data_IF_972245162251
#
_entry.id   IF_972245162251
#
_cell.length_a   1.000
_cell.length_b   1.000
_cell.length_c   1.000
_cell.angle_alpha   90.00
_cell.angle_beta   90.00
_cell.angle_gamma   90.00
#
_symmetry.space_group_name_H-M   'P 1'
#
loop_
_entity.id
_entity.type
_entity.pdbx_description
1 polymer ?
#
# COMPACT_ATOMS: atom_id res chain seq x y z
N UNK A 1 57.20 -20.55 -18.59
CA UNK A 1 56.43 -19.39 -18.37
C UNK A 1 55.15 -20.15 -18.20
N UNK A 2 54.58 -19.91 -16.32
CA UNK A 2 53.40 -20.67 -16.02
C UNK A 2 52.70 -19.68 -15.83
N UNK A 3 51.29 -20.44 -16.72
CA UNK A 3 50.42 -19.72 -16.82
C UNK A 3 49.54 -19.56 -15.86
N UNK A 4 48.47 -18.37 -15.99
CA UNK A 4 47.89 -18.22 -15.11
C UNK A 4 46.52 -18.41 -14.59
N UNK A 5 46.07 -19.11 -14.01
CA UNK A 5 44.65 -20.08 -13.63
C UNK A 5 43.84 -18.98 -12.91
N UNK A 6 42.92 -18.49 -13.79
CA UNK A 6 42.27 -17.57 -13.44
C UNK A 6 40.84 -18.23 -13.22
N UNK A 7 40.26 -18.52 -12.04
CA UNK A 7 39.44 -19.20 -11.55
C UNK A 7 37.95 -18.50 -12.15
N UNK A 8 37.30 -19.66 -12.30
CA UNK A 8 36.21 -18.77 -13.33
C UNK A 8 35.24 -18.35 -12.35
N UNK A 9 34.85 -16.95 -12.12
CA UNK A 9 33.79 -15.75 -11.11
C UNK A 9 32.50 -16.38 -11.04
N UNK A 10 31.83 -17.38 -12.19
CA UNK A 10 30.66 -17.50 -12.68
C UNK A 10 29.85 -18.06 -11.73
N UNK A 11 30.10 -18.43 -10.11
CA UNK A 11 29.40 -18.48 -9.33
C UNK A 11 29.20 -18.11 -8.21
N UNK A 12 29.04 -16.94 -7.85
CA UNK A 12 28.71 -15.87 -6.96
C UNK A 12 27.15 -15.74 -6.86
N UNK A 13 26.50 -15.72 -7.82
CA UNK A 13 25.22 -15.25 -8.09
C UNK A 13 24.40 -15.98 -7.57
N UNK A 14 24.38 -16.81 -7.74
CA UNK A 14 23.98 -18.69 -7.02
C UNK A 14 23.81 -18.54 -5.75
N UNK A 15 24.73 -18.10 -4.83
CA UNK A 15 25.00 -18.21 -3.63
C UNK A 15 24.13 -17.16 -2.77
N UNK A 16 24.32 -15.74 -3.32
CA UNK A 16 23.53 -14.71 -2.98
C UNK A 16 21.67 -14.57 -3.03
N UNK A 17 21.31 -15.28 -4.07
CA UNK A 17 19.95 -16.46 -4.17
C UNK A 17 19.57 -17.33 -3.20
N UNK A 18 20.36 -18.05 -2.95
CA UNK A 18 20.40 -19.33 -1.66
C UNK A 18 20.29 -18.69 -0.15
N UNK A 19 21.23 -17.87 0.10
CA UNK A 19 21.17 -17.32 1.33
C UNK A 19 20.01 -16.23 1.56
N UNK A 20 19.45 -15.94 0.59
CA UNK A 20 18.18 -15.21 0.97
C UNK A 20 17.04 -16.10 0.99
N UNK A 21 17.23 -17.04 0.16
CA UNK A 21 15.54 -17.87 0.40
C UNK A 21 15.78 -18.36 1.76
N UNK A 22 16.71 -18.68 2.10
CA UNK A 22 16.64 -19.45 3.96
C UNK A 22 16.84 -18.39 4.41
N UNK A 23 16.99 -17.43 4.71
CA UNK A 23 16.96 -16.53 5.66
C UNK A 23 15.06 -15.76 5.46
N UNK A 24 14.62 -16.21 4.27
CA UNK A 24 12.83 -16.06 4.36
C UNK A 24 12.29 -17.43 5.45
N UNK A 25 12.70 -18.29 4.87
CA UNK A 25 12.04 -19.65 5.70
C UNK A 25 12.48 -19.75 7.21
N UNK A 26 13.39 -19.03 7.63
CA UNK A 26 13.53 -19.13 9.21
C UNK A 26 12.86 -18.33 9.86
N UNK A 27 12.16 -17.20 9.41
CA UNK A 27 11.58 -15.98 10.19
C UNK A 27 9.49 -16.15 10.19
N UNK A 28 9.24 -17.48 10.51
CA UNK A 28 8.34 -17.28 10.68
C UNK A 28 7.47 -17.64 12.47
N UNK A 29 6.91 -16.55 13.00
CA UNK A 29 6.30 -15.96 13.75
C UNK A 29 5.14 -16.70 14.37
N UNK A 30 5.10 -17.15 15.54
CA UNK A 30 4.17 -18.02 16.35
C UNK A 30 2.65 -16.87 15.99
N UNK A 31 1.72 -17.17 15.83
CA UNK A 31 0.27 -16.73 15.45
C UNK A 31 -0.45 -16.55 16.85
N UNK A 32 -0.45 -15.04 16.99
CA UNK A 32 -1.91 -14.57 17.68
C UNK A 32 -2.66 -14.60 16.42
N UNK A 33 -3.66 -15.28 17.16
CA UNK A 33 -5.54 -15.86 15.84
C UNK A 33 -6.29 -14.06 16.17
N UNK A 34 -6.19 -14.00 14.66
CA UNK A 34 -6.94 -12.74 14.49
C UNK A 34 -7.96 -13.94 13.34
N UNK A 35 -9.80 -13.39 14.10
CA UNK A 35 -10.46 -14.38 13.56
C UNK A 35 -11.04 -13.87 12.33
N UNK A 36 -11.03 -14.64 11.61
CA UNK A 36 -11.87 -14.17 10.19
C UNK A 36 -13.12 -13.82 10.23
N UNK A 37 -13.30 -12.63 10.29
CA UNK A 37 -14.90 -12.32 10.11
C UNK A 37 -15.87 -12.86 9.23
N UNK A 38 -17.07 -13.43 9.06
CA UNK A 38 -17.73 -13.30 7.67
C UNK A 38 -17.74 -12.43 7.30
N UNK A 39 -18.77 -12.12 5.54
CA UNK A 39 -19.23 -11.27 5.39
C UNK A 39 -20.63 -10.98 6.45
N UNK A 40 -20.99 -9.94 6.85
CA UNK A 40 -22.35 -9.08 7.65
C UNK A 40 -23.32 -9.86 6.94
N UNK A 41 -24.17 -10.79 7.73
CA UNK A 41 -25.48 -11.14 7.43
C UNK A 41 -26.33 -10.06 7.74
N UNK A 42 -26.96 -10.29 6.98
CA UNK A 42 -28.40 -8.82 7.34
C UNK A 42 -29.46 -9.05 8.60
N UNK A 43 -29.56 -8.26 9.61
CA UNK A 43 -30.30 -8.20 10.21
C UNK A 43 -31.42 -7.02 10.63
N UNK A 44 -32.65 -7.42 11.18
CA UNK A 44 -33.14 -6.37 10.95
C UNK A 44 -33.94 -6.25 12.81
N UNK A 45 -34.27 -5.29 13.16
CA UNK A 45 -34.81 -4.97 14.59
C UNK A 45 -35.67 -4.09 14.45
N UNK A 46 -37.34 -4.21 14.85
CA UNK A 46 -37.63 -2.84 15.62
C UNK A 46 -37.20 -1.55 16.27
N UNK A 47 -37.23 -0.40 15.76
CA UNK A 47 -37.23 0.50 16.16
C UNK A 47 -36.93 2.07 15.24
N UNK A 48 -37.81 3.50 15.20
CA UNK A 48 -37.98 4.27 14.67
C UNK A 48 -37.01 5.22 14.55
N UNK A 49 -35.72 4.26 13.55
CA UNK A 49 -34.42 4.61 13.31
C UNK A 49 -34.27 4.57 11.68
N UNK A 50 -33.61 5.18 11.04
CA UNK A 50 -32.81 5.01 9.71
C UNK A 50 -31.22 4.61 9.76
N UNK A 51 -31.00 3.62 9.52
CA UNK A 51 -29.77 2.94 9.75
C UNK A 51 -28.96 3.09 8.51
N UNK A 52 -27.55 3.88 7.95
CA UNK A 52 -27.08 3.73 6.67
C UNK A 52 -25.93 2.86 6.78
N UNK A 53 -26.07 1.90 5.94
CA UNK A 53 -25.16 0.89 6.18
C UNK A 53 -23.81 0.47 4.87
N UNK A 54 -22.79 1.25 4.66
CA UNK A 54 -21.44 1.27 4.21
C UNK A 54 -20.62 1.36 4.44
N UNK A 55 -19.27 1.35 3.28
CA UNK A 55 -18.52 2.19 3.46
C UNK A 55 -18.23 3.53 3.15
N UNK A 56 -17.67 4.41 3.84
CA UNK A 56 -17.55 5.34 3.44
C UNK A 56 -16.04 5.42 1.99
N UNK A 57 -17.23 6.25 0.59
CA UNK A 57 -16.36 6.21 -0.45
C UNK A 57 -15.07 6.45 -0.48
N UNK A 58 -14.23 7.44 0.47
CA UNK A 58 -13.25 8.12 0.82
C UNK A 58 -13.03 7.98 1.74
N UNK A 59 -13.44 6.64 2.70
CA UNK A 59 -12.88 5.87 4.08
C UNK A 59 -13.07 7.11 5.28
N UNK A 60 -13.22 8.29 4.75
CA UNK A 60 -13.71 9.21 5.71
C UNK A 60 -14.79 9.91 6.70
N UNK A 61 -14.80 10.63 8.01
CA UNK A 61 -16.00 11.07 8.40
C UNK A 61 -17.01 11.33 7.20
N UNK A 62 -18.48 10.94 7.53
CA UNK A 62 -19.54 11.42 6.53
C UNK A 62 -20.44 12.15 7.39
N UNK A 63 -20.46 13.55 6.70
CA UNK A 63 -21.52 14.32 7.46
C UNK A 63 -22.82 14.27 6.81
N UNK A 64 -24.01 13.93 7.83
CA UNK A 64 -25.49 14.45 6.99
C UNK A 64 -25.67 15.81 7.06
N UNK A 65 -26.35 16.51 5.90
CA UNK A 65 -26.66 17.61 5.89
C UNK A 65 -27.89 17.63 5.46
N UNK A 66 -28.32 18.89 6.18
CA UNK A 66 -29.87 19.44 5.35
C UNK A 66 -30.07 19.88 4.30
N UNK A 67 -31.02 20.38 3.64
CA UNK A 67 -31.30 21.62 2.44
C UNK A 67 -30.46 22.52 2.42
N UNK A 68 -30.04 23.38 4.03
CA UNK A 68 -29.57 24.17 4.20
C UNK A 68 -27.96 24.10 4.70
N UNK A 69 -26.97 23.34 4.49
CA UNK A 69 -26.24 22.47 4.52
C UNK A 69 -25.65 22.80 5.91
N UNK A 70 -26.75 22.89 7.03
CA UNK A 70 -26.82 22.42 8.29
C UNK A 70 -26.20 21.04 8.49
N UNK A 71 -25.22 21.04 9.51
CA UNK A 71 -24.75 19.38 9.37
C UNK A 71 -25.79 19.59 10.83
N UNK A 72 -26.56 17.72 10.28
CA UNK A 72 -27.59 17.57 11.57
C UNK A 72 -27.21 16.03 11.93
N UNK A 73 -26.23 15.59 11.65
CA UNK A 73 -25.47 14.56 12.14
C UNK A 73 -23.68 14.36 11.47
N UNK A 74 -23.03 13.70 12.48
CA UNK A 74 -21.84 13.14 11.77
C UNK A 74 -21.59 12.24 12.22
N UNK A 75 -21.09 11.29 11.90
CA UNK A 75 -20.71 9.59 11.79
C UNK A 75 -19.18 9.69 11.93
N UNK A 76 -18.30 9.11 12.87
CA UNK A 76 -16.96 8.90 12.54
C UNK A 76 -17.22 7.63 12.31
N UNK A 77 -15.95 7.69 11.83
CA UNK A 77 -15.86 6.33 11.39
C UNK A 77 -15.28 5.47 12.74
N UNK A 78 -16.33 4.38 13.09
CA UNK A 78 -15.30 3.35 14.53
C UNK A 78 -15.22 1.73 13.74
N UNK A 79 -15.73 1.52 12.78
CA UNK A 79 -15.37 0.47 11.91
C UNK A 79 -15.58 0.00 9.94
N UNK A 80 -16.11 -0.92 10.08
CA UNK A 80 -16.08 -1.07 8.26
C UNK A 80 -17.75 -0.43 7.81
N UNK A 81 -18.74 -0.58 8.90
CA UNK A 81 -19.66 0.34 9.02
C UNK A 81 -19.68 1.73 9.73
N UNK A 82 -20.80 2.68 9.22
CA UNK A 82 -21.58 3.61 10.08
C UNK A 82 -22.79 3.13 9.97
N UNK A 83 -23.29 4.13 11.00
CA UNK A 83 -25.01 3.91 10.99
C UNK A 83 -25.18 5.56 11.86
N UNK A 84 -26.36 6.17 11.21
CA UNK A 84 -26.59 7.48 11.92
C UNK A 84 -28.09 7.75 11.65
N UNK A 85 -28.32 8.30 12.88
CA UNK A 85 -29.80 8.18 13.60
C UNK A 85 -30.06 9.75 13.02
N UNK A 86 -31.47 9.57 11.96
CA UNK A 86 -32.06 10.80 11.45
C UNK A 86 -33.35 10.92 11.96
N UNK A 87 -33.87 12.20 12.28
CA UNK A 87 -35.57 12.35 12.60
C UNK A 87 -36.33 11.88 11.69
N UNK A 88 -37.40 11.35 11.78
CA UNK A 88 -38.70 11.04 10.71
C UNK A 88 -39.50 12.36 10.74
N UNK A 89 -39.14 13.39 11.04
CA UNK A 89 -39.12 15.20 10.70
C UNK A 89 -38.23 15.71 9.93
N UNK A 90 -37.06 15.27 9.59
CA UNK A 90 -36.10 15.49 8.85
C UNK A 90 -36.24 15.76 7.26
N UNK A 91 -36.32 17.09 7.07
CA UNK A 91 -35.95 17.46 5.52
C UNK A 91 -35.20 16.63 4.40
N UNK A 92 -35.14 17.39 3.39
CA UNK A 92 -34.43 16.80 2.58
C UNK A 92 -33.08 16.57 2.71
N UNK A 93 -31.97 15.44 2.65
CA UNK A 93 -30.59 15.48 3.37
C UNK A 93 -29.95 14.78 2.18
N UNK A 94 -28.55 15.19 2.45
CA UNK A 94 -27.46 15.02 1.69
C UNK A 94 -26.19 14.34 2.66
N UNK A 95 -25.29 13.36 2.42
CA UNK A 95 -24.62 13.03 2.86
C UNK A 95 -23.04 13.72 2.30
N UNK A 96 -22.37 14.25 2.81
CA UNK A 96 -20.82 14.93 2.79
C UNK A 96 -19.74 14.45 3.16
N UNK A 97 -18.74 13.99 1.82
CA UNK A 97 -17.31 13.39 3.27
C UNK A 97 -16.57 14.51 3.44
N UNK A 98 -15.23 13.57 3.97
CA UNK A 98 -14.13 15.25 4.46
C UNK A 98 -13.81 16.06 3.04
N UNK A 99 -13.56 15.03 2.00
CA UNK A 99 -13.23 16.11 0.72
C UNK A 99 -14.08 16.71 0.37
N UNK A 100 -15.24 17.13 0.63
CA UNK A 100 -16.33 17.90 0.28
C UNK A 100 -17.20 17.64 -0.74
N UNK A 101 -17.67 16.24 -1.09
CA UNK A 101 -17.82 15.70 -2.59
C UNK A 101 -19.36 15.44 -1.72
N UNK A 102 -20.95 16.19 -2.54
CA UNK A 102 -21.88 15.66 -2.01
C UNK A 102 -22.80 14.39 -2.75
N UNK A 103 -23.58 13.71 -1.63
CA UNK A 103 -24.41 13.07 -2.80
C UNK A 103 -25.60 13.81 -2.96
N UNK A 104 -26.51 13.12 -3.98
CA UNK A 104 -27.70 13.28 -4.62
C UNK A 104 -28.71 13.79 -3.49
N UNK A 105 -29.56 14.58 -3.51
CA UNK A 105 -30.46 15.55 -2.18
C UNK A 105 -31.37 14.00 -2.39
N UNK A 106 -31.71 13.81 -0.66
CA UNK A 106 -32.74 12.70 -0.77
C UNK A 106 -33.81 12.82 -0.05
N UNK A 107 -34.76 12.75 -0.17
CA UNK A 107 -36.15 13.25 0.43
C UNK A 107 -36.58 12.15 0.44
N UNK A 108 -36.83 11.94 2.05
CA UNK A 108 -37.29 10.84 2.69
C UNK A 108 -39.15 10.89 2.62
N UNK A 109 -39.50 9.88 2.21
CA UNK A 109 -41.10 9.97 1.68
C UNK A 109 -41.67 10.19 3.08
N UNK A 110 -42.80 11.14 3.17
CA UNK A 110 -43.13 11.74 4.37
C UNK A 110 -44.80 10.85 4.85
N UNK A 111 -44.88 9.53 4.46
CA UNK A 111 -45.91 8.51 4.89
C UNK A 111 -45.58 7.73 6.05
N UNK A 112 -46.12 7.76 7.12
CA UNK A 112 -46.06 6.89 8.47
C UNK A 112 -45.02 5.76 7.63
N UNK A 113 -43.80 5.60 8.03
CA UNK A 113 -42.66 4.57 7.63
C UNK A 113 -43.27 3.27 7.96
N UNK A 114 -43.94 2.46 7.57
CA UNK A 114 -43.82 1.24 7.55
C UNK A 114 -43.34 0.43 7.18
N UNK A 115 -42.37 0.99 5.93
CA UNK A 115 -41.10 -0.06 5.50
C UNK A 115 -39.94 0.87 4.93
N UNK A 116 -38.78 0.33 5.14
CA UNK A 116 -37.57 1.21 5.03
C UNK A 116 -37.35 1.64 3.64
N UNK A 117 -36.42 2.64 3.23
CA UNK A 117 -35.63 3.23 2.47
C UNK A 117 -34.45 2.97 2.64
N UNK A 118 -33.53 2.10 1.22
CA UNK A 118 -31.89 2.23 1.39
C UNK A 118 -31.63 3.33 -0.05
N UNK A 119 -30.71 4.08 0.31
CA UNK A 119 -29.91 4.83 -0.29
C UNK A 119 -28.98 4.14 -1.23
N UNK A 120 -28.93 3.63 -2.17
CA UNK A 120 -27.61 3.20 -3.06
C UNK A 120 -27.18 4.49 -3.28
N UNK A 121 -26.50 5.28 -2.74
CA UNK A 121 -25.32 6.01 -3.46
C UNK A 121 -24.68 5.30 -4.94
N UNK A 122 -25.83 5.78 -6.01
CA UNK A 122 -24.94 5.17 -7.26
C UNK A 122 -23.69 5.24 -7.48
N UNK A 123 -22.66 4.21 -7.50
CA UNK A 123 -21.16 4.01 -8.00
C UNK A 123 -21.32 5.19 -8.41
N UNK A 124 -20.34 6.75 -7.64
CA UNK A 124 -20.42 7.10 -8.99
C UNK A 124 -18.72 6.78 -8.87
N UNK A 125 -18.24 6.48 -10.08
CA UNK A 125 -17.26 6.07 -11.08
C UNK A 125 -16.41 7.28 -10.57
N UNK A 126 -15.48 7.32 -9.20
CA UNK A 126 -14.73 8.55 -9.71
C UNK A 126 -13.24 8.09 -10.22
N UNK A 127 -13.13 8.31 -11.37
CA UNK A 127 -12.19 8.15 -12.53
C UNK A 127 -11.03 8.46 -11.76
N UNK A 128 -10.36 7.38 -11.18
CA UNK A 128 -9.57 8.02 -9.72
C UNK A 128 -7.71 7.79 -11.49
N UNK A 129 -7.17 8.41 -10.44
CA UNK A 129 -6.12 8.39 -11.34
C UNK A 129 -5.29 7.19 -11.40
N UNK A 130 -4.46 6.46 -11.89
CA UNK A 130 -3.95 5.25 -12.22
C UNK A 130 -2.67 5.54 -13.24
N UNK A 131 -1.39 4.67 -13.03
CA UNK A 131 0.06 4.79 -13.54
C UNK A 131 0.38 3.15 -14.40
N UNK A 132 0.71 3.11 -15.53
CA UNK A 132 1.13 1.60 -15.39
C UNK A 132 1.94 1.22 -15.02
N UNK A 133 2.04 0.38 -14.60
CA UNK A 133 3.19 -0.51 -13.85
C UNK A 133 3.67 -1.80 -14.96
N UNK A 134 4.92 -1.37 -15.49
CA UNK A 134 5.30 -2.74 -16.61
C UNK A 134 5.78 -3.79 -15.12
N UNK A 135 5.22 -5.09 -14.82
CA UNK A 135 6.22 -5.98 -14.54
C UNK A 135 6.98 -7.19 -15.52
N UNK A 136 8.07 -7.66 -15.38
CA UNK A 136 8.61 -8.24 -15.91
C UNK A 136 8.61 -10.25 -14.91
N UNK A 137 8.47 -11.15 -15.70
CA UNK A 137 8.74 -12.69 -15.55
C UNK A 137 9.67 -12.94 -13.85
N UNK A 138 9.48 -13.25 -12.48
CA UNK A 138 10.21 -13.28 -11.71
C UNK A 138 10.13 -11.89 -10.70
N UNK A 139 11.31 -11.35 -10.11
CA UNK A 139 11.01 -10.23 -9.36
C UNK A 139 11.10 -8.80 -9.69
N UNK A 140 10.30 -7.89 -8.84
CA UNK A 140 9.30 -6.75 -9.33
C UNK A 140 9.51 -6.47 -8.10
N UNK A 141 9.93 -4.70 -8.11
CA UNK A 141 10.03 -4.11 -6.67
C UNK A 141 9.27 -2.81 -7.02
N UNK A 142 7.81 -3.02 -6.34
CA UNK A 142 6.86 -1.78 -6.62
C UNK A 142 6.75 -0.98 -5.63
N UNK A 143 6.52 0.32 -5.41
CA UNK A 143 5.97 0.81 -4.83
C UNK A 143 4.63 1.47 -4.73
N UNK A 144 3.58 0.67 -3.71
CA UNK A 144 2.07 0.96 -4.18
C UNK A 144 1.40 2.65 -3.94
N UNK A 145 1.38 3.02 -5.06
CA UNK A 145 0.54 4.35 -5.19
C UNK A 145 -0.24 5.01 -4.69
N UNK A 146 -1.38 3.40 -3.99
CA UNK A 146 -2.76 3.85 -4.14
C UNK A 146 -3.41 3.95 -2.77
N UNK A 147 -4.24 4.78 -2.33
CA UNK A 147 -4.54 4.89 -0.81
C UNK A 147 -4.07 3.30 -0.01
N UNK A 148 -4.13 3.32 1.28
CA UNK A 148 -3.92 1.84 1.82
C UNK A 148 -5.55 1.41 1.74
N UNK A 149 -4.94 0.24 1.27
CA UNK A 149 -6.16 -0.80 1.47
C UNK A 149 -6.08 -1.92 1.24
N UNK A 150 -7.30 -2.99 1.87
CA UNK A 150 -6.97 -4.46 1.97
C UNK A 150 -6.57 -5.30 0.65
N UNK A 151 -5.77 -6.20 0.56
CA UNK A 151 -4.47 -6.70 -0.22
C UNK A 151 -5.86 -7.39 -1.58
N UNK A 152 -7.27 -8.05 -0.66
CA UNK A 152 -7.80 -8.00 -1.56
C UNK A 152 -8.46 -7.40 -2.35
N UNK A 153 -8.72 -6.24 -2.20
CA UNK A 153 -9.42 -5.26 -3.09
C UNK A 153 -8.43 -4.87 -4.05
N UNK A 154 -7.13 -4.66 -3.70
CA UNK A 154 -6.40 -4.23 -4.58
C UNK A 154 -6.11 -5.55 -5.40
N UNK A 155 -6.03 -6.58 -5.27
CA UNK A 155 -6.05 -7.93 -6.22
C UNK A 155 -7.24 -8.00 -7.27
N UNK A 156 -8.47 -7.21 -7.02
CA UNK A 156 -9.07 -6.77 -8.26
C UNK A 156 -8.86 -5.97 -9.20
N UNK A 157 -7.98 -5.35 -8.95
CA UNK A 157 -7.73 -4.92 -10.37
C UNK A 157 -6.45 -4.87 -10.69
N UNK A 158 -5.57 -6.11 -10.17
CA UNK A 158 -4.67 -6.44 -10.49
C UNK A 158 -5.20 -7.98 -12.07
N UNK A 159 -4.16 -7.25 -13.10
CA UNK A 159 -4.80 -7.66 -14.69
C UNK A 159 -5.41 -9.43 -14.62
N UNK A 160 -4.10 -10.32 -14.32
CA UNK A 160 -4.22 -11.53 -14.28
C UNK A 160 -4.02 -11.99 -12.47
N UNK A 161 -4.38 -12.65 -11.71
CA UNK A 161 -3.99 -13.15 -10.00
C UNK A 161 -3.16 -13.92 -10.58
N UNK A 162 -3.87 -15.02 -11.09
CA UNK A 162 -3.19 -16.16 -11.39
C UNK A 162 -1.37 -15.83 -11.77
N UNK A 163 -1.30 -15.24 -12.17
CA UNK A 163 0.16 -14.66 -12.53
C UNK A 163 1.01 -14.24 -11.05
N UNK A 164 0.32 -13.92 -10.38
CA UNK A 164 0.79 -13.44 -8.97
C UNK A 164 1.63 -14.52 -8.46
N UNK A 165 2.50 -14.63 -7.90
CA UNK A 165 2.86 -15.93 -6.72
C UNK A 165 3.13 -15.43 -5.38
N UNK A 166 3.26 -14.50 -5.47
CA UNK A 166 3.61 -14.12 -4.04
C UNK A 166 4.01 -12.18 -3.69
N UNK A 167 3.85 -11.89 -3.01
CA UNK A 167 4.03 -10.11 -2.39
C UNK A 167 4.88 -10.09 -1.21
N UNK A 168 6.11 -10.22 -1.17
CA UNK A 168 6.85 -9.24 0.02
C UNK A 168 6.36 -8.00 0.79
N UNK A 169 6.82 -7.78 2.07
CA UNK A 169 7.03 -6.44 2.53
C UNK A 169 8.15 -6.61 3.49
N UNK A 170 8.83 -6.05 3.61
CA UNK A 170 10.04 -5.73 4.36
C UNK A 170 9.68 -5.15 5.68
N UNK A 171 9.34 -5.59 6.79
CA UNK A 171 8.97 -4.67 7.87
C UNK A 171 10.48 -4.56 8.60
N UNK A 172 10.10 -2.91 8.71
CA UNK A 172 11.54 -2.24 8.73
C UNK A 172 11.87 -2.77 10.59
N UNK A 173 10.73 -2.45 11.26
CA UNK A 173 10.66 -3.10 12.57
C UNK A 173 10.93 -4.74 13.22
N UNK A 174 11.90 -4.85 13.40
CA UNK A 174 12.29 -6.09 13.64
C UNK A 174 12.79 -7.07 12.42
N UNK A 175 13.44 -6.48 11.79
CA UNK A 175 14.02 -6.69 10.41
C UNK A 175 13.44 -8.04 9.44
N UNK A 176 12.15 -8.62 9.76
CA UNK A 176 11.69 -9.40 8.81
C UNK A 176 10.69 -9.10 7.69
N UNK A 177 10.60 -10.39 6.99
CA UNK A 177 9.68 -10.44 6.13
C UNK A 177 8.34 -11.27 6.45
N UNK A 178 7.56 -9.92 6.11
CA UNK A 178 6.07 -10.59 5.94
C UNK A 178 5.30 -11.06 4.58
N UNK A 179 4.64 -11.49 4.02
CA UNK A 179 4.56 -12.47 2.56
C UNK A 179 2.76 -12.56 2.94
N UNK A 180 1.93 -12.36 1.38
CA UNK A 180 1.03 -12.50 0.69
C UNK A 180 0.90 -13.65 -0.27
N UNK A 181 0.08 -14.76 -0.47
CA UNK A 181 0.13 -15.49 -1.33
C UNK A 181 -1.39 -15.80 -1.92
N UNK A 182 -1.50 -15.62 -3.12
CA UNK A 182 -2.97 -16.25 -3.74
C UNK A 182 -3.16 -17.34 -3.02
N UNK A 183 -4.71 -17.38 -2.53
CA UNK A 183 -5.39 -18.86 -2.20
C UNK A 183 -4.81 -19.18 -1.04
N UNK A 184 -3.51 -18.65 -0.38
CA UNK A 184 -3.50 -19.88 0.93
C UNK A 184 -4.66 -18.99 1.81
N UNK A 185 -4.53 -20.00 2.88
CA UNK A 185 -5.76 -19.32 4.31
C UNK A 185 -5.12 -18.05 4.58
N UNK A 186 -5.97 -17.23 5.22
CA UNK A 186 -5.64 -15.43 5.85
C UNK A 186 -4.65 -15.90 7.32
N UNK A 187 -4.69 -17.15 7.79
CA UNK A 187 -3.79 -17.28 8.99
C UNK A 187 -2.49 -17.19 8.53
N UNK A 188 -2.48 -17.90 7.27
CA UNK A 188 -0.36 -17.86 6.76
C UNK A 188 -0.36 -16.63 6.08
N UNK A 189 -1.08 -15.49 6.05
CA UNK A 189 -0.15 -14.46 5.34
C UNK A 189 -0.23 -13.25 6.47
N UNK A 190 1.10 -12.48 6.54
CA UNK A 190 1.34 -11.51 6.81
C UNK A 190 0.90 -10.03 6.61
N UNK A 191 0.59 -10.06 5.30
CA UNK A 191 0.06 -8.56 4.60
C UNK A 191 -1.02 -8.64 4.69
N UNK A 192 -2.06 -7.77 5.23
CA UNK A 192 -3.69 -8.03 5.49
C UNK A 192 -3.98 -6.67 4.23
N UNK A 193 -2.83 -5.46 4.13
CA UNK A 193 -3.43 -4.26 3.41
C UNK A 193 -2.00 -4.01 2.79
N UNK A 194 -2.51 -3.09 1.08
CA UNK A 194 -1.02 -2.25 0.91
C UNK A 194 -1.29 -1.12 1.42
N UNK A 195 -0.30 -0.37 1.86
CA UNK A 195 -0.37 1.02 2.47
C UNK A 195 0.51 1.75 1.65
N UNK A 196 -0.18 2.96 1.35
CA UNK A 196 0.51 4.28 0.52
C UNK A 196 2.16 4.09 0.57
N UNK A 197 2.76 4.55 -0.27
CA UNK A 197 4.06 5.09 -0.14
C UNK A 197 5.08 3.62 0.23
N UNK A 198 4.34 2.67 0.95
CA UNK A 198 5.42 0.96 0.67
C UNK A 198 5.96 0.42 -0.33
N UNK A 199 7.07 0.21 -0.13
CA UNK A 199 7.64 -0.82 -1.44
C UNK A 199 7.42 -2.04 -0.97
N UNK A 200 6.80 -2.95 -2.06
CA UNK A 200 6.66 -4.56 -1.87
C UNK A 200 7.40 -5.47 -3.10
N UNK A 201 8.06 -6.23 -2.94
CA UNK A 201 8.36 -6.96 -3.90
C UNK A 201 7.34 -8.05 -4.49
N UNK A 202 6.70 -8.49 -5.73
CA UNK A 202 5.71 -9.28 -6.46
C UNK A 202 7.00 -10.02 -7.03
N UNK A 203 6.12 -11.18 -6.88
CA UNK A 203 7.23 -12.67 -7.60
C UNK A 203 6.21 -12.88 -8.77
N UNK A 204 6.02 -12.52 -10.07
CA UNK A 204 5.19 -13.11 -11.27
C UNK A 204 5.36 -14.08 -12.23
N UNK A 205 4.70 -14.92 -12.57
CA UNK A 205 5.35 -16.16 -13.38
C UNK A 205 5.37 -15.92 -14.88
N UNK A 206 4.42 -14.89 -15.41
CA UNK A 206 4.85 -13.73 -16.83
C UNK A 206 4.71 -12.25 -16.40
N UNK A 207 5.42 -11.93 -17.91
CA UNK A 207 5.11 -10.48 -17.81
C UNK A 207 4.09 -9.64 -17.98
N UNK A 208 3.16 -9.03 -17.73
CA UNK A 208 2.68 -8.24 -17.58
C UNK A 208 2.50 -6.57 -17.26
N UNK A 209 1.23 -5.74 -17.88
CA UNK A 209 1.26 -4.46 -17.97
C UNK A 209 0.07 -4.56 -16.43
N UNK A 210 0.71 -3.82 -15.40
CA UNK A 210 -0.75 -3.62 -14.43
C UNK A 210 -1.16 -1.90 -14.07
N UNK A 211 -2.23 -1.68 -14.23
CA UNK A 211 -2.95 -0.07 -13.89
C UNK A 211 -3.34 -0.24 -12.70
N UNK A 212 -1.86 0.43 -11.95
CA UNK A 212 -2.53 0.69 -10.28
C UNK A 212 -2.71 1.98 -10.31
N UNK A 213 -3.58 2.28 -9.23
CA UNK A 213 -4.26 3.51 -8.87
C UNK A 213 -2.56 4.48 -7.97
N UNK A 214 -3.30 5.57 -8.51
CA UNK A 214 -2.19 6.52 -7.74
C UNK A 214 -2.61 8.06 -7.19
N UNK A 215 -4.02 7.65 -6.06
CA UNK A 215 -4.20 8.46 -5.48
C UNK A 215 -3.97 8.69 -3.96
N UNK A 216 -2.87 7.95 -3.80
CA UNK A 216 -2.24 7.87 -2.23
C UNK A 216 -1.24 8.97 -2.05
N UNK A 217 -1.79 9.58 -1.21
CA UNK A 217 -0.92 10.31 -0.25
C UNK A 217 0.85 9.33 -0.01
N UNK A 218 1.49 10.00 -0.58
CA UNK A 218 2.96 9.03 -0.88
C UNK A 218 4.56 10.63 -0.31
N UNK A 219 3.73 11.46 0.15
CA UNK A 219 4.03 12.36 1.13
C UNK A 219 4.61 12.04 2.23
N UNK A 220 5.61 12.98 2.71
CA UNK A 220 6.21 13.16 4.05
C UNK A 220 7.01 12.16 4.97
N UNK A 221 6.94 11.70 5.93
CA UNK A 221 8.36 11.50 6.64
C UNK A 221 8.34 9.60 6.69
N UNK A 222 9.44 9.08 6.84
CA UNK A 222 9.61 7.39 6.72
C UNK A 222 10.57 7.33 7.62
N UNK A 223 10.29 6.24 8.47
CA UNK A 223 11.16 5.65 9.08
C UNK A 223 12.43 4.91 8.88
N UNK A 224 13.93 5.03 8.69
CA UNK A 224 14.59 4.60 8.25
C UNK A 224 15.29 3.55 9.39
N UNK A 225 15.08 2.54 9.44
CA UNK A 225 15.05 1.46 10.79
C UNK A 225 17.03 1.32 10.96
N UNK A 226 17.68 0.93 12.12
CA UNK A 226 18.94 0.70 11.55
C UNK A 226 18.68 -0.80 11.06
N UNK A 227 20.13 -1.19 10.19
CA UNK A 227 19.97 -2.28 9.38
C UNK A 227 19.53 -2.12 8.10
N UNK A 228 18.97 -3.00 7.66
CA UNK A 228 18.22 -2.59 5.95
C UNK A 228 16.58 -2.14 6.03
N UNK A 229 16.22 -1.44 5.17
CA UNK A 229 14.62 -0.26 5.18
C UNK A 229 14.53 -0.52 3.45
N UNK A 230 13.82 -0.77 3.20
CA UNK A 230 12.87 -0.84 2.07
C UNK A 230 12.04 0.46 1.40
N UNK A 231 12.03 1.47 1.11
CA UNK A 231 11.62 2.78 0.71
C UNK A 231 10.67 2.78 -0.28
N UNK A 232 10.32 3.43 -0.84
CA UNK A 232 9.26 3.56 -2.06
C UNK A 232 9.87 5.66 -2.39
N UNK A 233 10.73 5.99 -3.66
CA UNK A 233 10.90 7.13 -3.56
C UNK A 233 9.43 7.86 -4.05
N UNK A 234 9.22 8.66 -3.67
CA UNK A 234 7.71 9.61 -4.02
C UNK A 234 8.47 11.34 -4.42
N UNK A 235 9.76 11.31 -4.29
CA UNK A 235 10.58 12.43 -4.78
C UNK A 235 10.12 13.06 -6.61
N UNK A 236 10.42 13.99 -7.21
CA UNK A 236 10.89 13.99 -7.91
C UNK A 236 12.40 12.88 -8.78
N UNK A 237 12.45 13.10 -10.18
CA UNK A 237 14.15 13.10 -10.38
C UNK A 237 15.08 13.42 -9.55
N UNK A 238 15.63 12.57 -8.96
CA UNK A 238 17.18 12.82 -7.75
C UNK A 238 18.40 12.12 -8.06
N UNK A 239 19.15 13.16 -8.32
CA UNK A 239 20.63 12.43 -7.81
C UNK A 239 20.54 11.43 -6.33
N UNK A 240 21.43 10.21 -6.46
CA UNK A 240 21.77 9.59 -4.86
C UNK A 240 21.96 10.53 -4.16
N UNK A 241 22.97 11.91 -4.01
CA UNK A 241 23.15 12.94 -3.17
C UNK A 241 22.05 13.82 -2.64
N UNK A 242 20.99 14.03 -3.56
CA UNK A 242 19.78 14.69 -2.97
C UNK A 242 18.67 14.11 -2.44
N UNK A 243 18.46 12.74 -2.67
CA UNK A 243 18.32 11.71 -1.24
C UNK A 243 18.68 11.60 -0.34
N UNK A 244 20.77 11.25 -0.36
CA UNK A 244 21.07 11.54 1.02
C UNK A 244 20.75 12.26 1.94
N UNK A 245 20.54 13.68 1.18
CA UNK A 245 20.40 15.56 1.70
C UNK A 245 19.04 15.43 2.65
N UNK A 246 18.23 14.47 1.84
CA UNK A 246 16.52 14.45 2.11
C UNK A 246 16.55 13.65 3.82
N UNK A 247 17.49 12.60 3.74
CA UNK A 247 18.02 12.16 5.39
C UNK A 247 18.45 13.13 6.26
N UNK A 248 17.35 13.07 7.31
CA UNK A 248 17.44 13.66 8.63
C UNK A 248 19.40 13.28 9.53
N UNK A 249 19.68 12.06 9.18
CA UNK A 249 21.14 12.05 9.52
C UNK A 249 21.61 11.73 8.05
N UNK A 250 22.05 12.27 7.42
CA UNK A 250 22.93 11.57 6.30
C UNK A 250 24.17 10.89 6.65
N UNK A 251 25.00 10.75 7.75
CA UNK A 251 25.93 10.27 8.56
C UNK A 251 25.26 8.62 8.48
N UNK A 252 24.60 8.52 8.86
CA UNK A 252 23.55 7.26 9.58
C UNK A 252 23.52 6.09 8.14
N UNK A 253 23.67 6.68 7.22
CA UNK A 253 23.42 5.73 6.05
C UNK A 253 24.59 5.44 5.51
N UNK A 254 24.58 4.12 5.37
CA UNK A 254 26.21 3.58 4.41
C UNK A 254 25.91 3.19 3.42
N UNK A 255 24.79 2.99 2.75
CA UNK A 255 24.83 2.26 1.33
C UNK A 255 23.17 2.45 0.68
N UNK A 256 22.76 2.88 -0.22
CA UNK A 256 21.50 2.83 -0.98
C UNK A 256 22.16 1.71 -2.06
N UNK A 257 20.81 0.58 -2.16
CA UNK A 257 20.56 -0.38 -3.00
C UNK A 257 19.27 -0.07 -4.02
N UNK A 258 19.15 0.07 -5.57
CA UNK A 258 18.06 0.24 -6.03
C UNK A 258 17.74 -0.83 -7.18
N UNK A 259 16.74 -1.69 -7.03
CA UNK A 259 16.52 -2.84 -8.31
C UNK A 259 16.57 -2.56 -9.68
N UNK A 260 17.41 -3.29 -10.45
CA UNK A 260 17.40 -2.58 -12.00
C UNK A 260 16.51 -3.89 -12.24
N UNK A 261 15.25 -3.94 -12.74
CA UNK A 261 14.02 -4.49 -13.30
C UNK A 261 14.64 -5.39 -14.30
N UNK A 262 15.27 -4.59 -15.72
CA UNK A 262 15.85 -5.18 -16.67
C UNK A 262 16.91 -5.85 -16.50
N UNK A 263 17.75 -6.02 -15.65
CA UNK A 263 18.90 -6.63 -15.06
C UNK A 263 18.75 -7.86 -14.00
N UNK A 264 17.58 -7.73 -13.18
CA UNK A 264 17.47 -8.32 -12.06
C UNK A 264 18.82 -8.44 -11.29
N UNK A 265 19.56 -7.44 -11.18
CA UNK A 265 20.12 -7.03 -10.23
C UNK A 265 20.15 -5.47 -9.31
N UNK A 266 21.14 -5.55 -7.84
CA UNK A 266 21.28 -4.45 -7.90
C UNK A 266 22.01 -3.19 -8.32
N UNK A 267 21.81 -1.95 -8.88
CA UNK A 267 23.22 -1.18 -8.66
C UNK A 267 23.09 -0.75 -7.29
N UNK A 268 24.19 -0.19 -6.96
CA UNK A 268 24.74 0.93 -5.30
C UNK A 268 25.14 1.90 -5.47
N UNK A 269 24.67 2.43 -4.66
CA UNK A 269 25.50 3.90 -3.85
C UNK A 269 25.88 3.70 -2.69
N UNK A 270 27.14 4.23 -2.62
CA UNK A 270 27.75 4.47 -0.85
C UNK A 270 28.78 5.46 -0.79
N UNK A 271 28.00 6.22 0.28
CA UNK A 271 28.82 7.84 0.26
C UNK A 271 30.17 7.60 0.52
N UNK A 272 30.96 8.61 0.28
CA UNK A 272 32.35 8.67 -0.11
C UNK A 272 33.23 7.44 -0.99
N UNK A 273 32.60 6.80 -1.61
CA UNK A 273 33.23 5.87 -2.60
C UNK A 273 33.16 6.88 -3.74
N UNK A 274 34.86 6.22 -4.44
CA UNK A 274 34.54 6.91 -5.91
C UNK A 274 33.73 6.53 -7.09
N UNK A 275 33.69 7.10 -7.74
CA UNK A 275 32.50 7.88 -8.78
C UNK A 275 32.37 6.52 -9.79
N UNK A 276 33.26 6.11 -9.67
CA UNK A 276 33.53 4.27 -10.85
C UNK A 276 32.52 3.30 -10.32
N UNK A 277 32.55 3.48 -8.80
CA UNK A 277 32.03 2.09 -8.42
C UNK A 277 30.46 2.22 -7.95
N UNK A 278 30.42 3.48 -8.02
CA UNK A 278 28.69 3.67 -7.98
C UNK A 278 27.97 3.30 -9.34
N UNK A 279 26.63 2.69 -9.48
CA UNK A 279 26.34 2.02 -10.85
C UNK A 279 24.62 2.83 -10.35
N UNK A 280 24.63 3.50 -9.43
CA UNK A 280 23.37 4.61 -9.18
C UNK A 280 23.40 6.35 -9.84
N UNK A 281 22.95 6.42 -10.68
CA UNK A 281 23.37 8.13 -10.94
C UNK A 281 22.19 8.89 -10.78
N UNK A 282 20.72 8.32 -11.44
CA UNK A 282 19.38 8.79 -10.99
C UNK A 282 18.85 8.11 -9.89
N UNK A 283 17.20 8.50 -9.55
CA UNK A 283 16.97 7.93 -8.76
C UNK A 283 15.65 8.24 -9.43
N UNK A 284 14.82 7.58 -9.71
CA UNK A 284 13.56 8.06 -10.36
C UNK A 284 11.60 8.14 -9.38
N UNK A 285 11.03 8.90 -10.04
CA UNK A 285 9.86 8.79 -9.14
C UNK A 285 9.44 7.39 -9.07
N UNK A 286 9.01 6.54 -8.09
CA UNK A 286 8.81 4.78 -7.42
C UNK A 286 9.92 4.26 -7.80
N UNK A 287 11.16 4.19 -7.98
CA UNK A 287 11.60 3.51 -7.51
C UNK A 287 12.15 3.25 -6.01
N UNK A 288 12.39 1.84 -5.54
CA UNK A 288 12.24 1.35 -4.41
C UNK A 288 13.41 1.53 -4.19
N UNK A 289 14.09 2.08 -2.85
CA UNK A 289 15.60 1.57 -2.19
C UNK A 289 15.51 1.18 -1.20
N UNK A 290 16.63 -0.14 -1.33
CA UNK A 290 17.14 -0.29 -0.16
C UNK A 290 18.07 -0.03 0.20
N UNK A 291 18.00 0.84 2.02
CA UNK A 291 18.64 1.35 2.34
C UNK A 291 19.42 0.80 3.41
N UNK A 292 20.58 0.77 3.50
CA UNK A 292 21.32 0.08 4.95
C UNK A 292 21.85 1.15 6.00
N UNK A 293 21.03 1.52 6.97
CA UNK A 293 21.75 2.41 8.00
C UNK A 293 22.14 2.09 9.13
N UNK A 294 23.31 2.53 9.67
CA UNK A 294 23.90 1.90 10.90
C UNK A 294 22.82 2.88 11.86
N UNK A 295 22.38 3.50 12.18
CA UNK A 295 21.46 3.82 13.01
C UNK A 295 19.96 4.25 12.64
N UNK A 296 18.98 4.41 13.43
CA UNK A 296 17.80 4.68 12.86
C UNK A 296 17.60 6.01 12.58
N UNK A 297 17.24 6.54 11.42
CA UNK A 297 17.05 7.70 11.11
C UNK A 297 15.29 8.07 10.08
N UNK A 298 15.50 9.05 9.56
CA UNK A 298 14.06 9.27 8.93
C UNK A 298 14.62 10.05 7.57
N UNK A 299 13.74 9.92 6.36
CA UNK A 299 13.82 10.51 5.21
C UNK A 299 12.53 11.09 4.61
N UNK A 300 12.40 13.03 4.53
CA UNK A 300 11.32 13.13 4.13
C UNK A 300 11.48 13.41 2.37
N UNK A 301 9.76 12.67 1.97
CA UNK A 301 9.70 12.99 0.21
C UNK A 301 8.77 14.06 0.15
#
# INVERSE_FOLDING_TARGET
MPTPLFGSLAHRPLLVVALLIAALLAALPAAASAQQTEPPRLYWGSNDTVTVDGQPWDGSTIQVIDEDDTVVATVERESMSWSVEIPNDAGAFRFRASNGSLSELFDPPKSTVEENFILTIGSVTVERPTREVALVAGWNWVVWTGHTQSVTDVLETFPDTSQLTVIFERVAVGQRWSSYRPGLPARVQSIAELRSGVAYILIVDSALTWEMPSDGDLTGTRTIAAGFSAIGWAGPDATPQEVLDAVADPGAVAAFFRWNTATQMYDSYRPGLPARVQRIDTIRPFDVLFIHATSATTITQ
#
